data_IF_694249827972
#
_entry.id   IF_694249827972
#
_cell.length_a   1.000
_cell.length_b   1.000
_cell.length_c   1.000
_cell.angle_alpha   90.00
_cell.angle_beta   90.00
_cell.angle_gamma   90.00
#
_symmetry.space_group_name_H-M   'P 1'
#
loop_
_entity.id
_entity.type
_entity.pdbx_description
1 polymer ?
#
# COMPACT_ATOMS: atom_id res chain seq x y z
N UNK A 1 -27.07 -5.82 -24.71
CA UNK A 1 -26.80 -6.81 -23.86
C UNK A 1 -24.99 -7.03 -24.52
N UNK A 2 -24.13 -6.32 -23.20
CA UNK A 2 -23.00 -6.93 -23.93
C UNK A 2 -22.58 -8.07 -22.60
N UNK A 3 -22.10 -9.15 -23.17
CA UNK A 3 -20.90 -10.20 -22.95
C UNK A 3 -20.46 -9.70 -21.41
N UNK A 4 -20.50 -11.08 -20.82
CA UNK A 4 -19.68 -11.75 -19.58
C UNK A 4 -19.14 -10.72 -19.04
N UNK A 5 -19.92 -9.38 -18.25
CA UNK A 5 -18.62 -8.74 -17.35
C UNK A 5 -18.01 -9.39 -16.35
N UNK A 6 -16.57 -9.24 -16.44
CA UNK A 6 -15.81 -9.98 -15.96
C UNK A 6 -16.00 -9.91 -14.55
N UNK A 7 -15.58 -10.64 -14.09
CA UNK A 7 -15.73 -10.85 -11.81
C UNK A 7 -14.70 -11.06 -11.40
N UNK A 8 -13.23 -9.78 -11.11
CA UNK A 8 -12.34 -9.97 -10.88
C UNK A 8 -12.31 -10.94 -9.01
N UNK A 9 -12.95 -10.87 -8.53
CA UNK A 9 -13.21 -11.42 -7.29
C UNK A 9 -13.03 -13.12 -7.48
N UNK A 10 -13.38 -13.38 -8.58
CA UNK A 10 -13.13 -14.96 -9.35
C UNK A 10 -12.05 -15.50 -9.52
N UNK A 11 -10.59 -14.54 -9.26
CA UNK A 11 -9.52 -14.66 -9.86
C UNK A 11 -8.80 -14.45 -8.76
N UNK A 12 -9.43 -14.32 -7.23
CA UNK A 12 -8.98 -14.18 -6.02
C UNK A 12 -9.13 -15.18 -5.20
N UNK A 13 -8.06 -16.12 -4.74
CA UNK A 13 -8.38 -17.07 -3.47
C UNK A 13 -8.67 -16.82 -1.98
N UNK A 14 -9.09 -15.21 -1.64
CA UNK A 14 -9.17 -14.62 -0.56
C UNK A 14 -9.09 -13.24 -0.67
N UNK A 15 -10.41 -13.28 0.27
CA UNK A 15 -11.16 -11.66 0.03
C UNK A 15 -10.49 -10.45 0.82
N UNK A 16 -9.57 -9.98 -0.25
CA UNK A 16 -8.68 -8.70 0.29
C UNK A 16 -7.94 -8.44 1.49
N UNK A 17 -8.25 -7.89 2.89
CA UNK A 17 -7.24 -8.34 3.86
C UNK A 17 -7.44 -9.56 4.75
N UNK A 18 -8.15 -10.30 4.26
CA UNK A 18 -7.74 -11.61 4.31
C UNK A 18 -6.96 -12.37 3.56
N UNK A 19 -5.93 -11.85 2.65
CA UNK A 19 -5.13 -12.46 2.07
C UNK A 19 -3.54 -11.99 3.02
N UNK A 20 -4.24 -11.26 4.24
CA UNK A 20 -2.86 -11.12 4.68
C UNK A 20 -2.60 -12.21 5.38
N UNK A 21 -0.86 -12.31 5.67
CA UNK A 21 -0.21 -13.14 6.26
C UNK A 21 -0.52 -13.23 7.74
N UNK A 22 -0.70 -14.04 8.53
CA UNK A 22 -0.91 -14.63 9.78
C UNK A 22 0.01 -13.49 11.04
N UNK A 23 -0.43 -12.46 12.10
CA UNK A 23 1.07 -12.17 12.37
C UNK A 23 2.18 -13.39 13.11
N UNK A 24 1.11 -14.34 13.71
CA UNK A 24 2.78 -15.37 13.60
C UNK A 24 3.35 -15.95 13.06
N UNK A 25 3.13 -16.40 11.61
CA UNK A 25 3.83 -16.51 10.66
C UNK A 25 4.51 -15.70 10.26
N UNK A 26 3.65 -14.45 10.36
CA UNK A 26 4.71 -13.34 9.62
C UNK A 26 5.63 -13.10 10.72
N UNK A 27 5.73 -13.17 12.28
CA UNK A 27 6.65 -13.45 13.28
C UNK A 27 7.67 -13.89 12.95
N UNK A 28 7.55 -15.67 12.39
CA UNK A 28 8.25 -16.01 11.41
C UNK A 28 9.28 -16.28 10.48
N UNK A 29 8.67 -15.35 9.95
CA UNK A 29 9.32 -14.83 8.49
C UNK A 29 10.13 -13.45 8.71
N UNK A 30 9.78 -13.06 9.48
CA UNK A 30 10.97 -11.92 10.07
C UNK A 30 11.77 -12.26 11.18
N UNK A 31 11.57 -13.36 11.72
CA UNK A 31 12.81 -13.22 12.75
C UNK A 31 14.27 -13.30 12.18
N UNK A 32 14.79 -12.84 12.88
CA UNK A 32 16.08 -12.62 12.30
C UNK A 32 17.32 -12.74 13.76
N UNK A 33 18.03 -14.10 13.64
CA UNK A 33 19.02 -14.47 14.73
C UNK A 33 20.47 -12.69 14.60
N UNK A 34 20.29 -12.60 13.49
CA UNK A 34 21.44 -11.32 13.20
C UNK A 34 21.53 -9.85 14.18
N UNK A 35 21.99 -9.27 14.48
CA UNK A 35 21.97 -8.32 14.93
C UNK A 35 21.54 -7.15 14.75
N UNK A 36 20.51 -6.07 15.39
CA UNK A 36 19.60 -5.41 14.52
C UNK A 36 20.30 -4.48 14.43
N UNK A 37 20.61 -4.10 13.16
CA UNK A 37 20.84 -2.70 12.43
C UNK A 37 19.97 -1.51 13.38
N UNK A 38 20.54 -0.78 13.51
CA UNK A 38 20.16 0.63 14.21
C UNK A 38 20.59 1.79 13.59
N UNK A 39 19.21 2.51 12.88
CA UNK A 39 19.62 3.39 12.37
C UNK A 39 18.79 4.78 13.00
N UNK A 40 19.58 5.80 13.78
CA UNK A 40 19.03 6.54 14.46
C UNK A 40 18.04 7.73 13.61
N UNK A 41 18.30 7.59 12.66
CA UNK A 41 17.21 8.34 11.41
C UNK A 41 16.12 8.18 11.30
N UNK A 42 16.27 6.51 11.61
CA UNK A 42 14.49 5.72 11.33
C UNK A 42 13.85 5.74 12.53
N UNK A 43 12.40 7.02 12.44
CA UNK A 43 11.78 7.43 13.72
C UNK A 43 10.80 5.97 14.19
N UNK A 44 10.47 5.62 12.76
CA UNK A 44 9.45 4.71 13.18
C UNK A 44 9.45 3.48 11.76
N UNK A 45 9.86 1.89 12.82
CA UNK A 45 10.34 0.71 12.17
C UNK A 45 9.27 -0.13 12.25
N UNK A 46 9.60 -1.43 11.75
CA UNK A 46 8.95 -2.64 11.89
C UNK A 46 8.76 -2.81 13.88
N UNK A 47 9.43 -1.75 14.53
CA UNK A 47 9.60 -2.16 15.58
C UNK A 47 7.74 -2.13 16.47
N UNK A 48 7.35 -1.12 16.04
CA UNK A 48 6.44 -0.12 16.22
C UNK A 48 4.74 -0.56 15.91
N UNK A 49 4.94 -1.84 14.90
CA UNK A 49 3.84 -1.58 14.21
C UNK A 49 2.98 -0.70 13.49
N UNK A 50 3.61 0.49 13.20
CA UNK A 50 2.81 1.17 12.43
C UNK A 50 2.66 1.27 11.45
N UNK A 51 1.55 2.03 10.62
CA UNK A 51 1.00 2.18 9.63
C UNK A 51 2.31 2.29 8.11
N UNK A 52 3.08 2.92 8.33
CA UNK A 52 4.21 3.20 7.92
C UNK A 52 5.56 3.82 8.30
N UNK A 53 6.87 3.66 7.72
CA UNK A 53 7.48 3.77 8.12
C UNK A 53 8.30 5.19 8.03
N UNK A 54 9.21 5.59 8.76
CA UNK A 54 9.25 7.17 9.07
C UNK A 54 10.90 7.61 9.02
N UNK A 55 11.26 8.12 8.28
CA UNK A 55 12.88 8.48 8.11
C UNK A 55 13.49 9.96 8.57
N UNK A 56 14.08 10.34 9.47
CA UNK A 56 14.73 11.71 9.28
C UNK A 56 15.63 12.11 8.50
N UNK A 57 15.43 13.33 7.58
CA UNK A 57 16.11 13.47 7.12
C UNK A 57 16.89 14.57 7.51
N UNK A 58 16.71 14.99 8.66
CA UNK A 58 17.62 16.36 9.82
C UNK A 58 17.72 17.36 9.31
N UNK A 59 17.08 17.80 8.77
CA UNK A 59 16.31 19.21 8.27
C UNK A 59 14.80 20.00 8.96
N UNK A 60 14.45 19.07 9.74
CA UNK A 60 13.02 19.34 10.44
C UNK A 60 11.69 18.34 9.23
N UNK A 61 12.04 17.80 8.37
CA UNK A 61 11.21 17.19 7.65
C UNK A 61 11.69 15.68 7.73
N UNK A 62 10.82 14.73 8.07
CA UNK A 62 11.15 13.48 7.46
C UNK A 62 10.14 12.91 6.79
N UNK A 63 10.70 11.66 5.63
CA UNK A 63 10.13 10.81 4.75
C UNK A 63 9.03 9.60 5.66
N UNK A 64 7.72 9.73 4.80
CA UNK A 64 6.93 8.71 5.27
C UNK A 64 7.32 7.79 3.92
N UNK A 65 7.19 6.15 4.17
CA UNK A 65 7.22 4.92 3.05
C UNK A 65 6.46 4.22 3.56
N UNK A 66 5.47 3.75 2.74
CA UNK A 66 4.34 2.49 3.33
C UNK A 66 4.27 1.62 1.63
N UNK A 67 4.12 0.58 1.66
CA UNK A 67 3.61 -0.17 0.54
C UNK A 67 2.44 -1.14 0.81
N UNK A 68 1.41 -1.13 0.38
CA UNK A 68 0.72 -2.24 0.79
C UNK A 68 -0.67 -2.27 -1.07
N UNK A 69 -0.88 -3.46 -1.06
CA UNK A 69 -1.37 -4.58 -2.06
C UNK A 69 -2.17 -5.10 -1.92
N UNK A 70 -2.61 -6.08 -2.72
CA UNK A 70 -3.84 -6.98 -2.15
C UNK A 70 -4.68 -7.58 -3.57
N UNK A 71 -5.44 -8.79 -3.60
CA UNK A 71 -6.03 -9.44 -4.48
C UNK A 71 -7.64 -8.44 -4.61
N UNK A 72 -8.29 -8.70 -5.91
CA UNK A 72 -9.60 -8.22 -5.74
C UNK A 72 -10.53 -8.15 -4.74
N UNK A 73 -11.01 -7.34 -4.47
CA UNK A 73 -12.15 -7.48 -3.33
C UNK A 73 -13.47 -6.89 -4.44
N UNK A 74 -13.53 -6.74 -5.18
CA UNK A 74 -14.58 -6.10 -6.17
C UNK A 74 -14.40 -6.42 -7.44
N UNK A 75 -15.67 -6.79 -8.03
CA UNK A 75 -15.82 -7.25 -9.51
C UNK A 75 -15.10 -5.96 -10.37
N UNK A 76 -15.74 -5.52 -10.42
CA UNK A 76 -15.04 -3.81 -11.19
C UNK A 76 -13.62 -3.31 -11.24
N UNK A 77 -12.88 -3.68 -11.96
CA UNK A 77 -12.01 -3.45 -12.03
C UNK A 77 -11.28 -2.19 -11.88
N UNK A 78 -11.74 -0.62 -12.08
CA UNK A 78 -11.54 0.29 -12.13
C UNK A 78 -11.76 0.90 -10.59
N UNK A 79 -13.01 -0.10 -10.28
CA UNK A 79 -12.96 0.18 -8.96
C UNK A 79 -12.32 -0.93 -7.64
N UNK A 80 -11.35 -1.67 -8.05
CA UNK A 80 -10.79 -2.39 -7.30
C UNK A 80 -9.31 -1.80 -7.29
N UNK A 81 -9.13 -1.07 -8.66
CA UNK A 81 -8.07 0.04 -8.48
C UNK A 81 -7.72 1.06 -7.71
N UNK A 82 -8.94 1.85 -7.84
CA UNK A 82 -8.98 2.69 -6.78
C UNK A 82 -9.61 2.60 -5.52
N UNK A 83 -9.77 1.41 -4.83
CA UNK A 83 -9.83 1.10 -3.46
C UNK A 83 -8.59 0.66 -3.11
N UNK A 84 -7.09 0.01 -3.89
CA UNK A 84 -6.41 -0.45 -3.56
C UNK A 84 -5.15 0.67 -3.97
N UNK A 85 -5.26 1.79 -4.29
CA UNK A 85 -4.59 3.20 -4.30
C UNK A 85 -5.17 4.12 -3.18
N UNK A 86 -5.96 3.91 -3.05
CA UNK A 86 -6.83 4.38 -1.66
C UNK A 86 -6.21 3.94 -0.16
N UNK A 87 -5.94 2.74 -0.13
CA UNK A 87 -5.79 1.87 1.11
C UNK A 87 -4.34 2.26 1.07
N UNK A 88 -3.52 1.92 0.27
CA UNK A 88 -1.99 2.52 0.10
C UNK A 88 -1.82 3.55 0.15
N UNK A 89 -2.52 4.68 -0.25
CA UNK A 89 -2.45 6.53 0.52
C UNK A 89 -2.79 6.61 1.79
N UNK A 90 -3.52 6.10 2.33
CA UNK A 90 -4.39 6.30 3.41
C UNK A 90 -3.15 6.03 4.65
N UNK A 91 -2.03 5.52 4.24
CA UNK A 91 -1.28 5.12 5.50
C UNK A 91 -0.37 6.34 5.72
N UNK A 92 0.07 7.33 4.88
CA UNK A 92 0.53 8.61 4.49
C UNK A 92 -0.14 9.74 5.58
N UNK A 93 -1.49 9.23 5.71
CA UNK A 93 -2.79 10.42 5.97
C UNK A 93 -2.67 9.80 7.94
N UNK A 94 -2.54 8.54 7.74
CA UNK A 94 -2.22 7.99 9.19
C UNK A 94 -1.35 8.94 10.23
N UNK A 95 -0.22 8.66 9.34
CA UNK A 95 1.25 9.15 9.83
C UNK A 95 1.21 10.66 10.20
N UNK A 96 0.26 11.36 9.96
CA UNK A 96 -0.08 12.95 9.74
C UNK A 96 0.73 13.47 8.41
N UNK A 97 0.79 12.58 7.50
CA UNK A 97 1.85 13.20 6.38
C UNK A 97 1.01 13.74 5.56
N UNK A 98 1.76 14.26 3.86
CA UNK A 98 1.28 14.38 2.99
C UNK A 98 2.14 13.82 2.04
N UNK A 99 1.06 12.99 0.98
CA UNK A 99 1.84 12.29 -0.05
C UNK A 99 2.28 12.97 -0.74
N UNK A 100 3.39 13.00 -2.06
CA UNK A 100 4.06 13.36 -2.64
C UNK A 100 4.37 12.44 -4.10
N UNK A 101 4.08 11.38 -4.15
CA UNK A 101 4.26 10.36 -4.99
C UNK A 101 3.93 8.75 -4.70
N UNK A 102 3.46 8.49 -5.52
CA UNK A 102 3.01 6.48 -5.86
C UNK A 102 3.52 5.89 -6.98
N UNK A 103 4.35 4.58 -6.31
CA UNK A 103 4.26 3.98 -7.71
C UNK A 103 3.53 2.58 -7.79
N UNK A 104 3.64 1.87 -9.05
CA UNK A 104 2.65 0.88 -9.00
C UNK A 104 3.15 -0.75 -8.68
N UNK A 105 2.58 -1.39 -7.57
CA UNK A 105 2.38 -2.58 -7.88
C UNK A 105 1.96 -3.89 -8.67
N UNK A 106 2.35 -4.56 -9.48
CA UNK A 106 1.43 -5.13 -10.41
C UNK A 106 1.84 -6.37 -10.39
N UNK A 107 1.02 -7.57 -10.13
CA UNK A 107 0.81 -8.96 -10.10
C UNK A 107 -0.75 -9.62 -11.51
N UNK A 108 -0.24 -9.71 -12.59
CA UNK A 108 -1.11 -9.64 -13.65
C UNK A 108 -1.32 -11.17 -14.32
N UNK A 109 -2.04 -12.34 -13.94
CA UNK A 109 -2.16 -13.68 -14.55
C UNK A 109 -2.05 -13.54 -16.24
N UNK A 110 -1.15 -13.17 -17.15
CA UNK A 110 -1.28 -12.48 -18.69
C UNK A 110 -2.44 -13.76 -19.45
N UNK A 111 -2.28 -15.20 -18.84
CA UNK A 111 -2.78 -16.19 -19.29
C UNK A 111 -4.20 -15.96 -19.06
N UNK A 112 -4.65 -15.80 -18.26
CA UNK A 112 -5.98 -15.42 -17.56
C UNK A 112 -6.76 -13.94 -17.66
N UNK A 113 -6.14 -13.20 -17.83
CA UNK A 113 -6.74 -11.61 -17.85
C UNK A 113 -6.36 -10.90 -18.44
N UNK A 114 -7.01 -10.26 -19.68
CA UNK A 114 -6.15 -9.28 -20.73
C UNK A 114 -5.69 -8.67 -20.29
N UNK A 115 -4.51 -7.91 -20.81
CA UNK A 115 -3.94 -6.42 -20.35
C UNK A 115 -4.68 -5.24 -20.33
N UNK A 116 -6.18 -5.03 -21.40
CA UNK A 116 -6.95 -3.91 -21.06
C UNK A 116 -8.02 -4.02 -19.90
N UNK A 117 -7.81 -5.22 -19.23
CA UNK A 117 -8.36 -5.15 -17.77
C UNK A 117 -7.54 -4.76 -16.79
N UNK A 118 -6.01 -4.65 -16.50
CA UNK A 118 -4.90 -4.51 -16.17
C UNK A 118 -4.99 -2.75 -15.99
N UNK A 119 -5.09 -2.58 -17.44
CA UNK A 119 -4.94 -0.62 -17.99
C UNK A 119 -6.25 -0.22 -16.82
N UNK A 120 -7.73 -0.59 -16.74
CA UNK A 120 -8.67 -0.44 -16.12
C UNK A 120 -8.45 -0.20 -14.74
N UNK A 121 -7.69 -1.10 -14.14
CA UNK A 121 -7.15 -1.12 -12.94
C UNK A 121 -6.18 -0.24 -12.40
N UNK A 122 -5.50 0.22 -13.39
CA UNK A 122 -4.11 0.77 -13.24
C UNK A 122 -5.08 2.28 -13.16
N UNK A 123 -5.94 2.08 -14.16
CA UNK A 123 -6.91 3.90 -14.45
C UNK A 123 -7.47 3.88 -13.06
N UNK A 124 -8.70 2.84 -12.35
CA UNK A 124 -8.63 3.24 -11.06
C UNK A 124 -7.14 3.93 -10.07
N UNK A 125 -6.31 3.22 -10.24
CA UNK A 125 -5.06 3.54 -9.28
C UNK A 125 -5.02 5.03 -10.07
N UNK A 126 -4.37 5.38 -10.59
CA UNK A 126 -4.15 6.89 -11.21
C UNK A 126 -5.21 7.54 -10.70
N UNK A 127 -6.80 7.45 -11.21
CA UNK A 127 -7.77 8.15 -10.32
C UNK A 127 -7.54 8.65 -8.95
N UNK A 128 -7.37 7.68 -8.35
CA UNK A 128 -6.96 7.61 -6.58
C UNK A 128 -6.04 8.78 -6.46
N UNK A 129 -4.51 8.22 -6.71
CA UNK A 129 -4.06 9.08 -6.96
C UNK A 129 -4.08 11.23 -7.23
N UNK A 130 -4.32 10.88 -8.64
CA UNK A 130 -5.02 12.47 -9.07
C UNK A 130 -6.04 13.23 -7.71
N UNK A 131 -6.59 12.42 -6.87
CA UNK A 131 -7.84 13.30 -5.91
C UNK A 131 -6.68 13.12 -4.84
N UNK A 132 -5.63 12.30 -4.59
CA UNK A 132 -4.59 12.73 -3.59
C UNK A 132 -3.65 14.22 -3.65
N UNK A 133 -3.75 14.56 -5.09
CA UNK A 133 -2.94 15.73 -5.29
C UNK A 133 -1.46 14.78 -6.01
N UNK A 134 -1.37 13.64 -5.90
CA UNK A 134 0.21 12.67 -6.56
C UNK A 134 0.00 12.27 -7.47
N UNK A 135 1.23 12.18 -8.29
CA UNK A 135 1.46 11.18 -9.90
C UNK A 135 1.57 9.86 -9.09
N UNK A 136 1.31 8.88 -10.21
CA UNK A 136 1.10 7.60 -10.04
C UNK A 136 2.76 7.45 -10.99
N UNK A 137 3.83 7.95 -10.42
CA UNK A 137 4.99 7.70 -10.94
C UNK A 137 6.04 6.45 -11.93
N UNK A 138 5.28 5.44 -11.85
CA UNK A 138 6.07 4.65 -12.27
C UNK A 138 5.83 3.52 -11.85
N UNK A 139 6.44 2.66 -11.48
CA UNK A 139 5.91 1.20 -11.06
C UNK A 139 6.80 -0.12 -11.50
N UNK A 140 6.33 -1.59 -10.92
CA UNK A 140 7.03 -2.94 -11.70
C UNK A 140 5.55 -3.85 -11.47
N UNK A 141 5.56 -4.35 -12.91
CA UNK A 141 4.79 -5.66 -12.90
C UNK A 141 5.59 -6.71 -13.14
N UNK A 142 4.78 -8.04 -12.85
CA UNK A 142 5.30 -9.68 -13.24
C UNK A 142 4.11 -10.03 -13.93
N UNK A 143 4.36 -11.20 -14.53
CA UNK A 143 3.53 -12.25 -14.42
C UNK A 143 3.17 -13.27 -13.02
N UNK A 144 2.00 -13.03 -13.00
CA UNK A 144 1.43 -13.64 -11.57
C UNK A 144 0.04 -14.72 -11.62
N UNK A 145 0.26 -15.58 -11.20
CA UNK A 145 -0.65 -16.62 -10.89
C UNK A 145 -2.40 -15.80 -10.74
N UNK A 146 -2.31 -14.98 -9.93
CA UNK A 146 -3.61 -13.80 -9.71
C UNK A 146 -3.37 -12.76 -9.90
N UNK A 147 -4.20 -11.91 -10.33
CA UNK A 147 -3.60 -10.59 -10.27
C UNK A 147 -3.96 -9.90 -8.60
N UNK A 148 -2.85 -8.87 -8.55
CA UNK A 148 -2.77 -8.05 -7.66
C UNK A 148 -1.94 -6.80 -8.18
N UNK A 149 -2.59 -5.71 -7.28
CA UNK A 149 -2.80 -4.43 -7.42
C UNK A 149 -2.44 -3.61 -6.12
N UNK A 150 -1.54 -2.63 -6.35
CA UNK A 150 -1.23 -1.55 -5.09
C UNK A 150 0.14 -0.55 -5.27
N UNK A 151 0.26 0.46 -4.31
CA UNK A 151 1.11 1.08 -4.39
C UNK A 151 2.05 0.89 -3.74
N UNK A 152 3.33 1.54 -3.77
CA UNK A 152 4.49 1.91 -2.90
C UNK A 152 4.41 3.25 -2.68
N UNK A 153 3.93 4.17 -1.43
CA UNK A 153 3.20 5.22 -1.42
C UNK A 153 4.76 6.02 -0.84
N UNK A 154 5.23 7.23 -1.10
CA UNK A 154 6.14 8.35 -0.39
C UNK A 154 5.41 9.69 -0.19
N UNK A 155 5.43 10.17 1.03
CA UNK A 155 5.03 10.89 1.73
C UNK A 155 6.08 11.48 2.46
N UNK A 156 5.55 12.81 3.09
CA UNK A 156 6.85 13.87 3.78
C UNK A 156 5.69 14.57 5.28
N UNK A 157 6.35 14.68 6.29
CA UNK A 157 5.78 15.38 7.64
C UNK A 157 7.15 16.15 7.88
N UNK A 158 6.43 17.18 8.90
CA UNK A 158 7.35 17.93 9.62
C UNK A 158 7.70 16.66 10.87
N UNK A 159 8.82 16.86 10.99
CA UNK A 159 9.25 15.57 12.35
C UNK A 159 8.55 15.71 13.60
N UNK A 160 8.39 17.00 13.84
CA UNK A 160 7.42 17.34 15.02
C UNK A 160 6.16 17.01 15.05
N UNK A 161 5.72 16.50 14.01
CA UNK A 161 4.07 16.00 14.03
C UNK A 161 4.06 15.13 13.38
N UNK A 162 4.58 13.86 13.37
CA UNK A 162 4.84 12.22 12.93
C UNK A 162 3.96 11.90 13.76
N UNK A 163 2.70 11.23 13.59
CA UNK A 163 1.37 10.43 14.44
C UNK A 163 2.14 8.75 14.88
N UNK A 164 1.85 8.43 15.84
CA UNK A 164 2.51 7.21 16.24
C UNK A 164 1.10 6.72 16.98
N UNK A 165 0.77 5.54 16.53
CA UNK A 165 -0.01 4.75 17.12
C UNK A 165 0.31 4.16 18.41
N UNK A 166 1.15 4.21 19.12
CA UNK A 166 1.72 4.26 20.76
C UNK A 166 1.55 5.47 21.35
N UNK A 167 1.31 6.54 21.22
CA UNK A 167 1.17 7.87 22.23
C UNK A 167 0.01 8.27 22.04
N UNK A 168 -1.24 7.49 22.34
CA UNK A 168 -2.39 7.56 23.25
C UNK A 168 -2.46 8.01 24.26
N UNK A 169 -2.62 8.63 24.92
CA UNK A 169 -2.61 8.49 26.78
C UNK A 169 -4.59 8.90 27.18
N UNK A 170 -4.64 8.36 27.57
CA UNK A 170 -6.00 7.99 29.02
C UNK A 170 -6.44 9.19 28.80
N UNK A 171 -8.09 9.25 28.26
CA UNK A 171 -8.80 10.19 28.28
C UNK A 171 -8.71 11.30 26.47
N UNK A 172 -8.03 10.94 25.80
CA UNK A 172 -8.01 11.08 24.38
C UNK A 172 -9.49 10.75 23.81
N UNK A 173 -9.67 11.76 23.22
CA UNK A 173 -10.72 11.86 21.80
C UNK A 173 -10.54 11.41 20.38
#
# INVERSE_FOLDING_TARGET
MSENSIRLTQYSHGAGCGCKISPKVLETILHSEQAKFVDPNLLVGNETRDDAAVYDLGNGTSVISTTDFFMPIVDNPFDFGRIAATNAISDIFAMGGKPIMAIAILGWPINKLSPEIAREVTEGGRYACRQAGIALAGGHSIDAPEPIFGLAVTGIVPTERVKKNSTAQAGCK
#
